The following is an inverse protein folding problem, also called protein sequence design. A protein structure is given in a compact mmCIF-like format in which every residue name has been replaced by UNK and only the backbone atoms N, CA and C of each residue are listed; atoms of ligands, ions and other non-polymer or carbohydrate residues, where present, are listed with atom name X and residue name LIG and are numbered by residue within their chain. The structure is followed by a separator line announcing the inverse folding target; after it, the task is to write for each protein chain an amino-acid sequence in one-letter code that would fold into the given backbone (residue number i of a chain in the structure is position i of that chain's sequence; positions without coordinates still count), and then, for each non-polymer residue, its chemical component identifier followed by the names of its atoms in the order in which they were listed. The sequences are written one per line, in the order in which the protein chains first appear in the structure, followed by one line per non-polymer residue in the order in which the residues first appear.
data_IF_396194438816
#
_entry.id   IF_396194438816
#
_cell.length_a   1.000
_cell.length_b   1.000
_cell.length_c   1.000
_cell.angle_alpha   90.00
_cell.angle_beta   90.00
_cell.angle_gamma   90.00
#
_symmetry.space_group_name_H-M   'P 1'
#
loop_
_entity.id
_entity.type
_entity.pdbx_description
1 polymer ?
#
# COMPACT_ATOMS: atom_id res chain seq x y z
N UNK A 1 -10.47 -1.11 4.39
CA UNK A 1 -9.46 -0.32 5.12
C UNK A 1 -8.99 0.70 4.44
N UNK A 2 -8.57 2.18 4.57
CA UNK A 2 -8.35 3.40 3.70
C UNK A 2 -6.79 3.54 4.53
N UNK A 3 -6.02 3.23 2.88
CA UNK A 3 -4.37 3.61 2.95
C UNK A 3 -4.48 4.99 2.31
N UNK A 4 -3.21 5.38 3.04
CA UNK A 4 -2.86 6.81 3.38
C UNK A 4 -1.46 6.41 2.56
N UNK A 5 -1.35 6.67 1.05
CA UNK A 5 0.46 6.59 0.27
C UNK A 5 0.40 8.18 -0.15
N UNK A 6 2.26 7.92 0.45
CA UNK A 6 2.69 8.70 0.05
C UNK A 6 3.94 8.63 -1.17
N UNK A 7 4.14 9.38 -1.92
CA UNK A 7 5.14 9.72 -2.99
C UNK A 7 6.26 10.67 -2.84
N UNK A 8 7.29 10.79 -1.93
CA UNK A 8 7.88 12.17 -1.46
C UNK A 8 8.78 12.16 -2.21
N UNK A 9 9.49 11.38 -3.54
CA UNK A 9 10.18 12.50 -4.89
C UNK A 9 9.24 13.41 -5.67
N UNK A 10 7.66 12.90 -5.85
CA UNK A 10 7.17 13.88 -6.74
C UNK A 10 5.94 14.99 -5.61
N UNK A 11 6.22 14.55 -3.98
CA UNK A 11 5.51 15.17 -2.62
C UNK A 11 3.97 14.43 -3.37
N UNK A 12 3.56 13.57 -4.18
CA UNK A 12 2.11 13.25 -4.09
C UNK A 12 1.50 12.33 -3.01
N UNK A 13 0.56 12.33 -2.58
CA UNK A 13 -0.10 11.62 -1.74
C UNK A 13 -1.38 11.60 -2.30
N UNK A 14 -2.00 10.07 -2.17
CA UNK A 14 -3.06 9.39 -2.71
C UNK A 14 -4.06 8.49 -1.71
N UNK A 15 -4.94 8.73 -1.22
CA UNK A 15 -5.91 8.00 -0.35
C UNK A 15 -6.29 6.88 -1.23
N UNK A 16 -6.12 5.34 -0.93
CA UNK A 16 -6.55 4.48 -1.64
C UNK A 16 -7.87 3.65 -0.45
N UNK A 17 -8.97 2.92 -0.85
CA UNK A 17 -9.94 2.60 -0.29
C UNK A 17 -9.84 0.72 -0.47
N UNK A 18 -9.37 -0.01 0.29
CA UNK A 18 -8.67 -1.67 -0.07
C UNK A 18 -9.72 -1.86 0.61
N UNK A 19 -10.84 -2.85 -0.01
CA UNK A 19 -12.40 -3.53 0.01
C UNK A 19 -11.71 -4.94 0.32
N UNK A 20 -11.42 -5.01 -0.39
CA UNK A 20 -10.72 -6.78 -0.24
C UNK A 20 -9.96 -7.35 0.55
N UNK A 21 -10.77 -8.14 1.29
CA UNK A 21 -10.86 -8.75 2.37
C UNK A 21 -9.25 -9.87 2.02
N UNK A 22 -8.72 -10.23 0.99
CA UNK A 22 -7.53 -11.08 0.80
C UNK A 22 -6.58 -10.31 0.69
N UNK A 23 -6.68 -8.93 0.80
CA UNK A 23 -5.51 -8.06 0.58
C UNK A 23 -5.25 -7.41 1.92
N UNK A 24 -5.73 -6.90 2.83
CA UNK A 24 -6.02 -7.20 4.21
C UNK A 24 -5.13 -7.85 5.25
N UNK A 25 -4.55 -8.95 4.78
CA UNK A 25 -4.12 -9.91 5.94
C UNK A 25 -2.54 -9.57 5.77
N UNK A 26 -1.95 -9.09 4.73
CA UNK A 26 -0.50 -8.76 4.64
C UNK A 26 -0.26 -7.51 5.69
N UNK A 27 -1.75 -6.96 6.28
CA UNK A 27 -1.45 -5.85 6.76
C UNK A 27 -0.98 -5.93 8.56
N UNK A 28 -2.08 -7.37 8.74
CA UNK A 28 -2.82 -7.66 10.25
C UNK A 28 -1.79 -7.70 11.09
N UNK A 29 -0.84 -7.74 10.99
CA UNK A 29 0.49 -8.45 11.88
C UNK A 29 2.34 -7.13 11.71
N UNK A 30 1.82 -6.48 10.64
CA UNK A 30 2.90 -5.61 10.32
C UNK A 30 3.26 -4.84 11.94
N UNK A 31 4.27 -4.48 12.84
CA UNK A 31 5.12 -3.21 12.90
C UNK A 31 4.67 -2.12 12.71
N UNK A 32 4.28 -0.82 12.78
CA UNK A 32 4.51 0.51 12.59
C UNK A 32 6.62 0.52 11.78
N UNK A 33 6.58 0.69 10.60
CA UNK A 33 7.55 0.80 10.20
C UNK A 33 8.23 -0.21 9.21
N UNK A 34 7.36 -1.50 9.31
CA UNK A 34 7.65 -2.37 8.53
C UNK A 34 7.37 -2.09 7.00
N UNK A 35 8.73 -2.63 6.15
CA UNK A 35 8.24 -2.27 4.88
C UNK A 35 7.53 -3.97 4.07
N UNK A 36 6.61 -3.44 3.27
CA UNK A 36 5.60 -4.37 2.97
C UNK A 36 6.04 -4.41 1.24
N UNK A 37 5.92 -5.58 0.43
CA UNK A 37 6.55 -5.83 -1.14
C UNK A 37 4.51 -5.06 -1.68
N UNK A 38 4.67 -4.09 -2.65
CA UNK A 38 3.78 -3.78 -3.45
C UNK A 38 3.54 -5.05 -3.95
N UNK A 39 3.97 -5.91 -4.47
CA UNK A 39 3.19 -7.14 -4.98
C UNK A 39 2.46 -7.82 -4.51
N UNK A 40 2.19 -7.60 -3.25
CA UNK A 40 0.78 -8.26 -2.79
C UNK A 40 -0.17 -7.88 -2.66
N UNK A 41 -0.36 -6.56 -3.24
CA UNK A 41 -1.01 -5.73 -2.95
C UNK A 41 -1.84 -5.84 -4.25
N UNK A 42 -1.45 -6.52 -5.38
CA UNK A 42 -1.62 -6.31 -7.01
C UNK A 42 -0.83 -5.19 -7.90
N UNK A 43 -1.15 -6.12 -9.00
CA UNK A 43 0.00 -5.65 -10.19
C UNK A 43 -0.16 -3.56 -10.24
N UNK A 44 -1.27 -2.94 -9.43
CA UNK A 44 -1.92 -1.43 -10.05
C UNK A 44 -0.91 -0.89 -8.79
N UNK A 45 -0.27 -1.98 -8.16
CA UNK A 45 0.78 -0.80 -6.80
C UNK A 45 1.96 -0.71 -7.46
N UNK A 46 2.33 -1.59 -8.32
CA UNK A 46 3.65 -1.97 -8.79
C UNK A 46 4.59 -0.81 -9.46
N UNK A 47 3.31 -0.03 -10.60
CA UNK A 47 3.61 1.24 -11.32
C UNK A 47 3.95 1.88 -10.16
N UNK A 48 3.28 2.31 -9.21
CA UNK A 48 3.49 3.25 -8.44
C UNK A 48 5.00 4.01 -8.03
N UNK A 49 5.86 3.07 -7.96
CA UNK A 49 7.28 2.60 -7.44
C UNK A 49 8.18 2.69 -8.61
N UNK A 50 7.50 2.39 -9.83
CA UNK A 50 8.41 2.47 -11.24
C UNK A 50 8.95 4.09 -11.84
#
# INVERSE_FOLDING_TARGET
MKMNISFPATRCQKLTEVDDEHKLPTFYEKCMTTEVAADALGEEWRVMWS
#
